data_IF_289626474184
#
_entry.id   IF_289626474184
#
_cell.length_a   1.000
_cell.length_b   1.000
_cell.length_c   1.000
_cell.angle_alpha   90.00
_cell.angle_beta   90.00
_cell.angle_gamma   90.00
#
_symmetry.space_group_name_H-M   'P 1'
#
loop_
_entity.id
_entity.type
_entity.pdbx_description
1 polymer ?
#
# COMPACT_ATOMS: atom_id res chain seq x y z
N UNK A 1 5.16 13.35 -50.51
CA UNK A 1 5.35 14.72 -49.67
C UNK A 1 4.39 15.60 -48.87
N UNK A 2 3.87 15.65 -47.75
CA UNK A 2 3.65 16.76 -47.00
C UNK A 2 3.39 16.40 -45.50
N UNK A 3 4.34 17.09 -44.50
CA UNK A 3 4.42 17.36 -43.58
C UNK A 3 2.62 18.45 -42.68
N UNK A 4 2.30 18.20 -41.76
CA UNK A 4 1.79 18.58 -41.03
C UNK A 4 2.02 18.70 -39.75
N UNK A 5 3.31 19.02 -39.27
CA UNK A 5 3.07 20.36 -38.55
C UNK A 5 1.39 21.05 -37.33
N UNK A 6 2.05 20.00 -36.40
CA UNK A 6 2.49 20.85 -35.04
C UNK A 6 2.05 22.24 -34.98
N UNK A 7 0.64 21.59 -34.30
CA UNK A 7 0.82 23.41 -34.17
C UNK A 7 -0.86 22.94 -32.61
N UNK A 8 0.18 22.66 -31.17
CA UNK A 8 0.19 23.73 -30.21
C UNK A 8 -1.00 24.50 -29.25
N UNK A 9 -0.68 23.70 -28.12
CA UNK A 9 -1.43 24.89 -27.17
C UNK A 9 -2.66 24.21 -26.33
N UNK A 10 -2.61 24.05 -25.03
CA UNK A 10 -3.11 24.51 -23.67
C UNK A 10 -4.04 23.81 -23.62
N UNK A 11 -4.49 23.12 -22.62
CA UNK A 11 -5.31 22.98 -21.55
C UNK A 11 -4.36 22.93 -20.30
N UNK A 12 -4.29 23.71 -19.78
CA UNK A 12 -3.48 23.98 -18.33
C UNK A 12 -4.71 23.41 -17.64
N UNK A 13 -4.69 21.92 -17.33
CA UNK A 13 -5.55 21.84 -15.64
C UNK A 13 -4.19 21.50 -14.76
N UNK A 14 -4.42 22.78 -13.93
CA UNK A 14 -4.00 22.64 -12.87
C UNK A 14 -4.21 21.42 -11.81
N UNK A 15 -3.90 21.03 -11.50
CA UNK A 15 -3.69 20.37 -10.17
C UNK A 15 -2.45 19.85 -9.51
N UNK A 16 -1.36 21.31 -9.13
CA UNK A 16 -0.26 20.82 -8.43
C UNK A 16 -1.10 20.77 -7.16
N UNK A 17 -1.32 19.53 -6.91
CA UNK A 17 -1.29 19.42 -5.31
C UNK A 17 0.11 18.67 -4.90
N UNK A 18 0.59 19.42 -4.01
CA UNK A 18 2.06 18.80 -3.45
C UNK A 18 1.63 18.56 -2.65
N UNK A 19 0.67 16.99 -2.33
CA UNK A 19 0.61 16.24 -1.43
C UNK A 19 1.83 14.87 -1.35
N UNK A 20 2.69 16.45 -1.21
CA UNK A 20 4.15 14.69 -1.09
C UNK A 20 4.90 15.09 -0.09
N UNK A 21 4.10 14.84 1.16
CA UNK A 21 4.66 15.17 2.31
C UNK A 21 3.39 14.48 3.18
N UNK A 22 2.30 14.25 3.83
CA UNK A 22 3.12 12.55 4.16
C UNK A 22 2.44 11.60 3.76
N UNK A 23 2.60 10.62 3.41
CA UNK A 23 2.08 8.91 3.08
C UNK A 23 3.12 7.90 3.72
N UNK A 24 4.31 8.45 4.98
CA UNK A 24 4.44 7.63 5.84
C UNK A 24 3.43 6.99 7.10
N UNK A 25 2.67 6.23 6.81
CA UNK A 25 1.91 5.61 7.93
C UNK A 25 2.83 6.04 9.14
N UNK A 26 2.42 6.24 10.08
CA UNK A 26 2.43 7.09 11.02
C UNK A 26 3.14 5.56 12.05
N UNK A 27 4.28 5.68 12.41
CA UNK A 27 5.13 3.95 13.23
C UNK A 27 4.60 3.64 13.94
N UNK A 28 3.09 3.90 14.48
CA UNK A 28 2.73 3.76 15.58
C UNK A 28 1.55 2.05 14.89
N UNK A 29 1.14 3.16 13.85
CA UNK A 29 0.02 2.21 12.88
C UNK A 29 1.06 0.80 12.39
N UNK A 30 2.02 1.63 12.41
CA UNK A 30 2.89 0.34 11.02
C UNK A 30 3.17 -0.69 12.29
N UNK A 31 3.59 -0.27 13.08
CA UNK A 31 3.80 -1.39 14.33
C UNK A 31 2.59 -2.11 14.74
N UNK A 32 1.05 -1.57 14.62
CA UNK A 32 -0.13 -2.60 14.74
C UNK A 32 -0.48 -3.23 14.04
N UNK A 33 -0.28 -2.56 12.77
CA UNK A 33 -0.01 -3.75 11.86
C UNK A 33 0.48 -4.85 11.29
N UNK A 34 1.90 -4.84 11.99
CA UNK A 34 2.88 -5.79 11.63
C UNK A 34 2.55 -6.31 12.91
N UNK A 35 2.12 -6.18 13.78
CA UNK A 35 2.08 -6.97 14.84
C UNK A 35 0.58 -8.08 15.14
N UNK A 36 -0.65 -7.33 14.59
CA UNK A 36 -1.67 -7.92 13.89
C UNK A 36 -1.27 -9.11 12.78
N UNK A 37 -0.64 -8.56 11.82
CA UNK A 37 -0.36 -9.74 10.82
C UNK A 37 0.60 -10.80 11.32
N UNK A 38 1.55 -10.60 12.56
CA UNK A 38 2.54 -11.94 13.29
C UNK A 38 1.26 -12.56 13.43
N UNK A 39 0.44 -12.11 14.39
CA UNK A 39 -0.59 -12.45 15.36
C UNK A 39 -1.37 -13.66 13.97
N UNK A 40 -1.97 -13.07 13.54
CA UNK A 40 -2.84 -13.68 12.11
C UNK A 40 -2.22 -15.27 11.57
N UNK A 41 -0.73 -14.85 11.13
CA UNK A 41 0.51 -15.61 11.02
C UNK A 41 0.56 -17.19 11.75
N UNK A 42 0.49 -16.46 13.13
CA UNK A 42 0.90 -17.31 14.30
C UNK A 42 -0.36 -18.30 14.51
N UNK A 43 -1.52 -17.87 14.29
CA UNK A 43 -3.17 -18.97 14.53
C UNK A 43 -2.56 -19.83 13.17
N UNK A 44 -1.85 -19.61 12.42
CA UNK A 44 -1.79 -20.90 11.63
C UNK A 44 -0.66 -21.35 11.57
N UNK A 45 0.03 -21.33 12.24
CA UNK A 45 1.74 -22.13 12.67
C UNK A 45 2.52 -22.11 11.89
N UNK A 46 2.38 -20.64 11.08
CA UNK A 46 3.29 -20.55 10.40
C UNK A 46 5.02 -20.29 11.02
N UNK A 47 5.78 -20.17 10.02
CA UNK A 47 7.26 -19.50 10.23
C UNK A 47 6.98 -18.53 10.96
N UNK A 48 7.65 -18.45 12.52
CA UNK A 48 7.80 -17.04 12.85
C UNK A 48 8.76 -15.97 12.13
N UNK A 49 10.06 -16.59 11.49
CA UNK A 49 10.84 -15.59 10.91
C UNK A 49 10.40 -15.19 9.34
N UNK A 50 9.74 -16.13 8.91
CA UNK A 50 9.44 -15.97 7.98
C UNK A 50 7.97 -15.51 7.98
N UNK A 51 7.20 -15.65 8.97
CA UNK A 51 5.63 -14.31 9.55
C UNK A 51 6.41 -13.51 9.44
N UNK A 52 7.27 -12.86 10.58
CA UNK A 52 7.84 -11.40 10.68
C UNK A 52 8.48 -10.96 9.31
N UNK A 53 9.48 -11.34 8.50
CA UNK A 53 9.54 -10.80 7.23
C UNK A 53 8.29 -11.07 6.23
N UNK A 54 7.52 -11.62 6.33
CA UNK A 54 6.16 -11.33 5.45
C UNK A 54 5.69 -9.84 5.87
N UNK A 55 5.40 -10.00 6.91
CA UNK A 55 4.59 -8.91 7.89
C UNK A 55 5.67 -7.86 7.81
N UNK A 56 6.39 -7.64 8.26
CA UNK A 56 7.57 -6.45 7.75
C UNK A 56 7.41 -5.84 6.23
N UNK A 57 7.44 -6.60 5.17
CA UNK A 57 7.28 -6.41 4.02
C UNK A 57 5.92 -5.91 3.68
N UNK A 58 4.89 -6.48 3.82
CA UNK A 58 4.27 -6.12 3.76
C UNK A 58 3.18 -4.60 4.61
N UNK A 59 4.03 -4.63 5.75
CA UNK A 59 3.68 -3.16 6.19
C UNK A 59 4.73 -2.09 5.54
N UNK A 60 5.60 -2.54 4.95
CA UNK A 60 6.71 -1.37 3.81
C UNK A 60 5.38 -0.96 2.53
N UNK A 61 5.03 -2.25 2.45
CA UNK A 61 3.95 -1.87 1.26
C UNK A 61 2.95 -1.31 1.36
N UNK A 62 2.25 -1.29 2.57
CA UNK A 62 1.30 -0.32 2.73
C UNK A 62 1.48 0.92 2.87
N UNK A 63 2.55 1.19 3.41
CA UNK A 63 3.30 2.40 4.09
C UNK A 63 3.72 2.59 2.32
N UNK A 64 4.39 2.55 1.69
CA UNK A 64 4.59 3.26 0.23
C UNK A 64 3.33 3.38 -0.76
N UNK A 65 2.31 1.99 -1.03
CA UNK A 65 1.43 2.18 -1.91
C UNK A 65 0.06 2.71 -1.67
N UNK A 66 0.01 3.04 -0.32
CA UNK A 66 -1.55 3.56 0.17
C UNK A 66 -1.35 4.82 0.75
N UNK A 67 -2.66 5.42 0.31
CA UNK A 67 -2.84 6.59 0.99
C UNK A 67 -3.12 6.53 2.45
N UNK A 68 -2.93 7.72 3.31
CA UNK A 68 -3.59 7.69 4.90
C UNK A 68 -4.85 6.90 4.38
N UNK A 69 -6.16 7.21 3.91
CA UNK A 69 -7.39 7.44 3.81
C UNK A 69 -7.37 5.92 3.71
N UNK A 70 -6.78 5.12 2.68
CA UNK A 70 -7.01 4.04 2.53
C UNK A 70 -6.25 2.70 3.56
N UNK A 71 -5.02 3.51 4.35
CA UNK A 71 -4.59 3.00 5.63
C UNK A 71 -6.08 3.11 6.54
N UNK A 72 -6.30 3.81 7.32
CA UNK A 72 -7.20 4.07 7.88
C UNK A 72 -8.82 3.09 7.63
N UNK A 73 -8.88 2.81 6.02
CA UNK A 73 -9.84 2.08 5.80
C UNK A 73 -9.49 0.54 5.97
N UNK A 74 -8.32 -0.21 5.70
CA UNK A 74 -7.77 -1.19 6.23
C UNK A 74 -7.81 -1.39 7.27
N UNK A 75 -7.32 -0.67 8.80
CA UNK A 75 -7.02 -0.77 10.20
C UNK A 75 -8.99 -0.45 10.88
N UNK A 76 -9.83 -0.19 10.16
CA UNK A 76 -11.11 0.31 10.94
C UNK A 76 -11.79 -0.48 10.76
N UNK A 77 -12.17 -0.72 12.52
CA UNK A 77 -13.06 -2.20 13.29
C UNK A 77 -14.31 -2.04 13.16
N UNK A 78 -14.63 -0.49 12.67
CA UNK A 78 -16.51 -0.13 12.31
C UNK A 78 -16.49 -0.91 11.10
N UNK A 79 -16.17 -1.46 10.33
CA UNK A 79 -16.62 -2.05 9.31
C UNK A 79 -15.37 -2.57 8.56
N UNK A 80 -15.69 -3.75 7.71
CA UNK A 80 -15.03 -4.06 6.80
C UNK A 80 -14.18 -3.63 5.69
N UNK A 81 -12.89 -3.26 5.30
CA UNK A 81 -12.34 -2.94 4.29
C UNK A 81 -13.09 -3.50 3.06
N UNK A 82 -13.08 -2.10 1.99
CA UNK A 82 -13.50 -2.44 0.74
C UNK A 82 -13.01 -3.06 0.17
N UNK A 83 -13.46 -4.58 -0.87
CA UNK A 83 -12.96 -5.52 -1.08
C UNK A 83 -12.05 -5.24 -2.48
N UNK A 84 -12.02 -4.03 -3.30
CA UNK A 84 -11.16 -3.43 -3.80
C UNK A 84 -9.54 -3.15 -3.01
N UNK A 85 -9.65 -2.63 -1.86
CA UNK A 85 -9.03 -2.47 -0.97
C UNK A 85 -7.95 -3.61 -0.69
N UNK A 86 -8.82 -4.80 -0.36
CA UNK A 86 -8.60 -6.01 0.03
C UNK A 86 -7.18 -6.83 -1.08
N UNK A 87 -8.35 -6.58 -2.40
CA UNK A 87 -7.67 -7.52 -3.38
C UNK A 87 -5.81 -6.50 -3.75
N UNK A 88 -6.55 -4.74 -3.57
CA UNK A 88 -4.96 -4.20 -3.83
C UNK A 88 -4.00 -4.72 -2.93
N UNK A 89 -4.32 -4.49 -1.24
CA UNK A 89 -3.37 -5.00 -1.02
C UNK A 89 -2.55 -6.82 -1.30
N UNK A 90 -3.35 -7.56 -1.33
CA UNK A 90 -3.37 -8.64 -1.48
C UNK A 90 -2.59 -9.12 -2.83
N UNK A 91 -2.51 -8.45 -3.87
CA UNK A 91 -1.63 -8.06 -5.12
C UNK A 91 -0.15 -7.73 -4.96
N UNK A 92 -0.32 -6.30 -3.79
CA UNK A 92 1.09 -5.76 -4.17
C UNK A 92 2.26 -6.63 -2.92
N UNK A 93 1.20 -7.06 -1.96
CA UNK A 93 2.26 -7.80 -1.21
C UNK A 93 2.48 -9.45 -1.90
N UNK A 94 1.69 -9.78 -2.68
CA UNK A 94 1.61 -11.03 -3.17
C UNK A 94 3.20 -10.75 -5.01
N UNK A 95 3.20 -9.39 -5.21
CA UNK A 95 4.21 -9.24 -5.87
C UNK A 95 5.43 -8.83 -5.64
N UNK A 96 5.48 -8.01 -4.37
CA UNK A 96 6.65 -7.30 -3.67
C UNK A 96 6.97 -8.34 -2.32
N UNK A 97 6.44 -9.23 -1.80
CA UNK A 97 6.84 -10.00 -0.49
C UNK A 97 6.68 -11.26 -0.81
N UNK A 98 6.79 -12.01 -1.83
CA UNK A 98 7.33 -13.22 -2.40
C UNK A 98 8.19 -13.69 -2.30
N UNK A 99 9.12 -13.20 -2.43
CA UNK A 99 10.42 -13.55 -2.00
C UNK A 99 11.05 -13.84 -0.69
N UNK A 100 10.50 -15.35 -0.31
CA UNK A 100 11.59 -15.88 0.37
C UNK A 100 12.91 -16.67 -0.75
N UNK A 101 13.89 -16.42 -0.57
CA UNK A 101 15.38 -16.64 -1.97
C UNK A 101 16.21 -17.16 -0.60
#
# INVERSE_FOLDING_TARGET
>A
MKLSRLSALLACAAVMAPWGAQAAMEKTVQDTFTQECIAAANQHKQDAKAAQAHCDCSARVVNKEFSQQEIEALSSTDSAPAPALTQKLQKLVAENCTKSK
#
